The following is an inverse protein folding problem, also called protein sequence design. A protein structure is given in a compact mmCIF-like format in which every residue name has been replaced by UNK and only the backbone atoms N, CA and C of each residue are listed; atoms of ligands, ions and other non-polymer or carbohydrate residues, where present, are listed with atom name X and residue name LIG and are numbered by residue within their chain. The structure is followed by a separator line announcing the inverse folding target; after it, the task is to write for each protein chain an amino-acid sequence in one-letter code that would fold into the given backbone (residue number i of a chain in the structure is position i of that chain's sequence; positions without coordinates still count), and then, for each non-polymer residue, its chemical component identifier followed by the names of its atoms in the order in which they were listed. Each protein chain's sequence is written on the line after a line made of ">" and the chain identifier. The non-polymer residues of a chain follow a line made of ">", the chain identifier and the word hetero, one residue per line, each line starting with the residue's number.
data_IF_399525726562
#
_entry.id   IF_399525726562
#
_cell.length_a   1.000
_cell.length_b   1.000
_cell.length_c   1.000
_cell.angle_alpha   90.00
_cell.angle_beta   90.00
_cell.angle_gamma   90.00
#
_symmetry.space_group_name_H-M   'P 1'
#
loop_
_entity.id
_entity.type
_entity.pdbx_description
1 polymer ?
#
# COMPACT_ATOMS: atom_id res chain seq x y z
N UNK A 1 3.17 3.99 20.13
CA UNK A 1 2.41 4.72 19.13
C UNK A 1 1.17 4.73 19.58
N UNK A 2 0.43 6.36 20.03
CA UNK A 2 -0.71 6.22 20.76
C UNK A 2 -2.11 5.59 19.82
N UNK A 3 -2.82 5.32 20.42
CA UNK A 3 -4.27 4.48 19.73
C UNK A 3 -5.07 5.59 18.76
N UNK A 4 -5.11 6.63 18.77
CA UNK A 4 -5.66 7.78 18.32
C UNK A 4 -5.28 7.98 16.87
N UNK A 5 -3.74 7.86 17.13
CA UNK A 5 -3.13 8.17 15.80
C UNK A 5 -3.03 7.30 15.03
N UNK A 6 -3.15 5.86 15.43
CA UNK A 6 -3.43 4.95 14.62
C UNK A 6 -4.94 5.18 13.71
N UNK A 7 -5.79 5.37 14.66
CA UNK A 7 -7.37 5.68 14.01
C UNK A 7 -7.38 6.66 13.16
N UNK A 8 -6.70 8.07 13.71
CA UNK A 8 -5.88 8.79 12.42
C UNK A 8 -5.71 8.72 11.06
N UNK A 9 -4.69 7.82 11.50
CA UNK A 9 -3.83 7.29 10.45
C UNK A 9 -4.98 6.46 9.53
N UNK A 10 -5.20 5.29 10.14
CA UNK A 10 -6.50 4.50 9.33
C UNK A 10 -7.38 5.22 8.78
N UNK A 11 -8.38 6.57 9.28
CA UNK A 11 -9.34 7.37 8.74
C UNK A 11 -8.89 8.03 7.41
N UNK A 12 -7.88 8.49 7.72
CA UNK A 12 -7.50 9.31 6.28
C UNK A 12 -6.79 8.25 5.28
N UNK A 13 -6.15 7.31 5.34
CA UNK A 13 -5.63 6.32 4.48
C UNK A 13 -7.59 6.38 3.87
N UNK A 14 -8.34 5.79 4.60
CA UNK A 14 -10.09 5.63 3.86
C UNK A 14 -9.77 6.52 2.94
N UNK A 15 -10.18 8.15 3.71
CA UNK A 15 -11.14 8.75 3.20
C UNK A 15 -9.64 9.50 1.77
N UNK A 16 -8.64 9.24 1.31
CA UNK A 16 -8.07 9.23 0.59
C UNK A 16 -8.13 8.36 -0.43
N UNK A 17 -8.60 6.97 -0.42
CA UNK A 17 -8.77 6.18 -1.50
C UNK A 17 -10.33 6.19 -1.94
N UNK A 18 -11.09 6.37 -0.91
CA UNK A 18 -12.66 6.56 -1.17
C UNK A 18 -13.11 7.41 -2.60
N UNK A 19 -12.50 8.51 -2.47
CA UNK A 19 -13.11 9.57 -3.76
C UNK A 19 -12.16 8.83 -4.92
N UNK A 20 -11.16 8.11 -4.84
CA UNK A 20 -10.45 8.37 -6.17
C UNK A 20 -11.04 6.76 -6.82
N UNK A 21 -11.19 5.64 -5.65
CA UNK A 21 -11.97 4.71 -6.01
C UNK A 21 -13.57 5.00 -6.58
N UNK A 22 -14.50 5.57 -6.05
CA UNK A 22 -15.77 6.46 -6.28
C UNK A 22 -15.56 6.79 -7.91
N UNK A 23 -14.40 7.51 -8.47
CA UNK A 23 -13.98 8.45 -9.37
C UNK A 23 -13.96 7.30 -10.54
N UNK A 24 -13.13 6.40 -10.36
CA UNK A 24 -12.58 5.68 -11.22
C UNK A 24 -13.90 4.38 -11.76
N UNK A 25 -14.84 3.73 -10.16
CA UNK A 25 -15.90 3.47 -10.65
C UNK A 25 -16.51 3.77 -11.65
N UNK A 26 -17.08 5.33 -11.50
CA UNK A 26 -17.88 6.30 -12.29
C UNK A 26 -17.30 6.58 -13.39
N UNK A 27 -16.24 6.72 -13.30
CA UNK A 27 -15.89 7.06 -15.32
C UNK A 27 -15.32 5.70 -15.89
N UNK A 28 -15.03 4.71 -14.94
CA UNK A 28 -14.48 3.37 -15.86
C UNK A 28 -12.88 3.59 -16.67
N UNK A 29 -12.24 4.54 -16.30
CA UNK A 29 -11.08 4.72 -17.04
C UNK A 29 -9.80 5.21 -16.17
N UNK A 30 -9.14 4.55 -16.51
CA UNK A 30 -7.65 4.12 -15.67
C UNK A 30 -6.87 5.45 -16.21
N UNK A 31 -6.90 6.49 -17.39
CA UNK A 31 -5.89 7.05 -18.14
C UNK A 31 -5.84 7.98 -16.72
N UNK A 32 -4.09 8.21 -16.99
CA UNK A 32 -3.84 9.20 -16.18
C UNK A 32 -2.91 8.95 -14.70
N UNK A 33 -3.41 7.47 -14.46
CA UNK A 33 -3.14 6.46 -13.15
C UNK A 33 -1.79 5.82 -13.82
N UNK A 34 -0.38 6.05 -13.49
CA UNK A 34 0.69 5.14 -13.33
C UNK A 34 0.27 3.39 -12.89
N UNK A 35 0.59 2.79 -13.65
CA UNK A 35 -0.03 1.45 -13.14
C UNK A 35 1.14 0.67 -12.01
N UNK A 36 2.82 1.56 -12.70
CA UNK A 36 3.27 0.98 -11.35
C UNK A 36 3.28 1.43 -10.25
N UNK A 37 2.84 2.53 -9.93
CA UNK A 37 2.62 3.29 -8.95
C UNK A 37 1.33 2.85 -8.11
N UNK A 38 0.50 2.15 -9.09
CA UNK A 38 -0.68 1.76 -7.87
C UNK A 38 -0.14 -0.10 -7.74
N UNK A 39 0.64 -0.51 -8.47
CA UNK A 39 1.32 -1.81 -7.99
C UNK A 39 2.35 -2.00 -6.84
N UNK A 40 2.97 -0.75 -6.80
CA UNK A 40 3.94 -0.89 -5.56
C UNK A 40 3.20 -0.62 -4.24
N UNK A 41 2.18 0.33 -4.61
CA UNK A 41 1.47 0.78 -3.24
C UNK A 41 1.09 -0.72 -2.74
N UNK A 42 0.34 -1.15 -3.86
CA UNK A 42 -0.48 -2.54 -3.51
C UNK A 42 0.89 -3.11 -2.97
N UNK A 43 1.92 -3.77 -3.50
CA UNK A 43 2.71 -4.47 -3.25
C UNK A 43 3.44 -4.11 -1.53
N UNK A 44 3.46 -2.85 -1.32
CA UNK A 44 3.94 -2.25 0.22
C UNK A 44 2.40 -2.87 1.16
N UNK A 45 1.89 -2.82 1.30
CA UNK A 45 0.64 -3.09 1.29
C UNK A 45 0.53 -4.54 1.84
N UNK A 46 0.31 -5.20 0.98
CA UNK A 46 0.62 -6.50 0.62
C UNK A 46 1.68 -7.26 1.55
N UNK A 47 3.43 -6.51 1.65
CA UNK A 47 4.05 -7.05 2.17
C UNK A 47 4.05 -6.32 4.24
N UNK A 48 3.49 -5.28 3.97
CA UNK A 48 3.06 -5.00 5.28
C UNK A 48 2.24 -5.70 6.80
N UNK A 49 1.15 -6.39 5.74
CA UNK A 49 0.39 -7.46 6.40
C UNK A 49 1.08 -8.23 6.61
N UNK A 50 1.55 -9.01 5.35
CA UNK A 50 2.36 -10.16 5.67
C UNK A 50 3.74 -10.29 6.60
N UNK A 51 4.30 -9.30 6.82
CA UNK A 51 5.38 -9.05 7.91
C UNK A 51 4.66 -8.89 9.27
N UNK A 52 3.12 -8.39 9.65
CA UNK A 52 2.67 -8.32 10.44
C UNK A 52 2.02 -9.61 11.11
N UNK A 53 1.58 -10.38 10.32
CA UNK A 53 0.53 -11.54 10.03
C UNK A 53 1.84 -12.72 10.45
N UNK A 54 2.88 -12.92 9.81
CA UNK A 54 4.07 -13.30 10.49
C UNK A 54 4.17 -13.71 12.09
N UNK A 55 4.54 -12.13 12.29
CA UNK A 55 4.60 -11.56 13.46
C UNK A 55 3.58 -12.32 14.91
N UNK A 56 2.49 -12.52 14.27
CA UNK A 56 1.56 -12.65 15.28
C UNK A 56 1.40 -14.18 14.98
N UNK A 57 1.70 -15.04 13.91
CA UNK A 57 1.43 -16.17 13.95
C UNK A 57 2.86 -17.06 14.61
N UNK A 58 3.69 -16.67 14.06
CA UNK A 58 5.19 -16.93 14.93
C UNK A 58 5.42 -16.40 16.35
N UNK A 59 4.82 -15.82 17.06
CA UNK A 59 4.93 -15.63 18.26
C UNK A 59 3.42 -15.09 19.03
N UNK A 60 2.83 -16.21 19.13
CA UNK A 60 1.30 -16.03 19.92
C UNK A 60 0.94 -15.54 20.91
N UNK A 61 1.65 -15.66 21.82
CA UNK A 61 2.08 -15.11 23.36
C UNK A 61 2.13 -13.50 23.40
N UNK A 62 3.18 -12.99 22.33
CA UNK A 62 4.05 -12.14 21.94
C UNK A 62 5.17 -12.11 22.28
N UNK A 63 5.90 -10.70 22.25
CA UNK A 63 7.27 -10.95 22.23
C UNK A 63 7.83 -10.50 20.69
N UNK A 64 7.45 -10.90 19.90
CA UNK A 64 8.21 -10.39 18.73
C UNK A 64 8.18 -9.18 18.56
N UNK A 65 9.45 -8.91 17.45
CA UNK A 65 9.99 -7.60 16.63
C UNK A 65 8.92 -6.19 16.82
N UNK A 66 7.46 -6.53 16.64
CA UNK A 66 6.26 -6.04 16.51
C UNK A 66 4.67 -6.20 17.88
N UNK A 67 5.57 -7.01 18.32
CA UNK A 67 4.04 -7.57 19.08
C UNK A 67 3.84 -7.08 20.91
N UNK A 68 3.17 -6.76 21.33
CA UNK A 68 3.63 -6.40 23.09
C UNK A 68 3.69 -8.19 23.92
N UNK A 69 3.83 -7.94 24.63
CA UNK A 69 3.81 -9.44 25.39
C UNK A 69 3.64 -8.89 27.01
N UNK A 70 1.95 -9.48 27.09
CA UNK A 70 1.16 -10.18 26.35
C UNK A 70 0.89 -9.22 24.97
N UNK A 71 -0.18 -10.32 24.43
CA UNK A 71 -0.86 -9.00 22.65
C UNK A 71 -1.63 -7.97 23.41
N UNK A 72 -1.28 -7.10 22.80
CA UNK A 72 -2.50 -5.34 23.57
C UNK A 72 -3.48 -5.55 22.44
N UNK A 73 -4.36 -4.42 22.76
CA UNK A 73 -5.33 -4.20 21.99
C UNK A 73 -4.74 -3.31 20.70
N UNK A 74 -3.81 -2.25 20.74
CA UNK A 74 -2.93 -2.08 20.25
C UNK A 74 -2.47 -2.82 18.80
N UNK A 75 -1.72 -3.69 19.28
CA UNK A 75 -1.51 -4.95 18.15
C UNK A 75 -2.94 -5.30 17.35
N UNK A 76 -3.76 -5.43 18.27
CA UNK A 76 -5.11 -6.12 16.79
C UNK A 76 -5.63 -5.00 15.97
N UNK A 77 -5.42 -3.76 16.58
CA UNK A 77 -5.81 -2.41 15.85
C UNK A 77 -4.64 -1.86 14.74
N UNK A 78 -3.37 -2.38 14.82
CA UNK A 78 -2.43 -2.44 14.28
C UNK A 78 -2.76 -3.67 12.96
N UNK A 79 -2.76 -4.75 13.33
CA UNK A 79 -3.55 -5.58 12.43
C UNK A 79 -4.56 -5.35 11.68
N UNK A 80 -5.82 -4.50 11.78
CA UNK A 80 -6.93 -4.17 11.32
C UNK A 80 -6.58 -2.93 10.27
N UNK A 81 -6.03 -1.71 10.87
CA UNK A 81 -4.79 -0.57 9.85
C UNK A 81 -4.42 -1.58 8.56
N UNK A 82 -3.50 -2.38 8.67
CA UNK A 82 -2.55 -2.74 7.84
C UNK A 82 -3.48 -3.67 6.89
N UNK A 83 -4.54 -4.67 7.14
CA UNK A 83 -5.55 -5.60 6.67
C UNK A 83 -6.22 -4.42 5.72
N UNK A 84 -7.31 -2.77 6.42
CA UNK A 84 -7.53 -2.32 5.64
C UNK A 84 -6.84 -1.20 4.48
N UNK A 85 -5.61 -1.11 4.83
CA UNK A 85 -4.70 -0.38 3.72
C UNK A 85 -4.21 -1.84 2.86
N UNK A 86 -4.28 -2.60 3.04
CA UNK A 86 -4.30 -3.71 2.17
C UNK A 86 -5.38 -3.98 1.04
N UNK A 87 -6.63 -4.07 1.80
CA UNK A 87 -7.66 -3.88 0.88
C UNK A 87 -8.05 -3.00 0.02
N UNK A 88 -7.97 -1.59 0.26
CA UNK A 88 -7.77 -0.57 -0.29
C UNK A 88 -6.83 -0.39 -1.52
N UNK A 89 -5.92 -1.04 -1.12
CA UNK A 89 -4.78 -0.56 -2.21
C UNK A 89 -4.91 -1.46 -3.11
N UNK A 90 -5.25 -2.85 -2.62
CA UNK A 90 -5.69 -4.46 -3.46
C UNK A 90 -6.64 -3.69 -4.75
N UNK A 91 -7.71 -3.24 -4.14
CA UNK A 91 -9.10 -2.83 -4.76
C UNK A 91 -8.71 -2.04 -5.82
N UNK A 92 -8.16 -0.95 -5.63
CA UNK A 92 -7.24 0.30 -6.39
C UNK A 92 -6.51 -0.44 -7.80
N UNK A 93 -5.90 -1.57 -6.94
CA UNK A 93 -5.03 -2.06 -7.63
C UNK A 93 -5.93 -3.16 -9.16
N UNK A 94 -6.86 -3.62 -8.38
CA UNK A 94 -8.20 -4.75 -9.32
C UNK A 94 -8.30 -3.72 -10.48
N UNK A 95 -9.25 -2.52 -10.00
CA UNK A 95 -9.80 -1.71 -10.49
C UNK A 95 -9.04 -0.94 -12.24
N UNK A 96 -7.54 -0.48 -11.38
CA UNK A 96 -6.73 0.01 -12.65
C UNK A 96 -6.18 -0.80 -13.74
N UNK A 97 -6.37 -2.43 -13.30
CA UNK A 97 -6.16 -3.09 -14.21
C UNK A 97 -7.08 -3.37 -14.80
N UNK A 98 -8.70 -3.60 -14.44
CA UNK A 98 -9.95 -3.61 -15.24
C UNK A 98 -10.09 -2.43 -16.10
N UNK A 99 -10.03 -1.37 -15.70
CA UNK A 99 -9.99 -0.45 -16.15
C UNK A 99 -9.23 0.08 -17.30
N UNK A 100 -7.89 -0.48 -17.21
CA UNK A 100 -6.91 -0.28 -18.16
C UNK A 100 -7.07 -0.54 -19.55
N UNK A 101 -6.30 0.81 -20.16
CA UNK A 101 -7.06 1.46 -21.82
C UNK A 101 -6.24 0.49 -22.26
N UNK A 102 -6.87 0.12 -23.82
CA UNK A 102 -7.33 -0.99 -24.72
C UNK A 102 -5.72 0.14 -25.41
N UNK A 103 -4.91 -0.16 -25.21
CA UNK A 103 -3.56 0.42 -25.72
C UNK A 103 -2.12 -1.04 -25.14
N UNK A 104 -1.34 -0.53 -25.45
CA UNK A 104 -0.08 -1.45 -25.36
C UNK A 104 -0.27 -2.27 -23.58
N UNK A 105 -0.69 -3.60 -23.99
CA UNK A 105 -1.19 -4.38 -22.61
C UNK A 105 0.11 -5.25 -21.84
N UNK A 106 1.69 -4.61 -22.12
CA UNK A 106 2.92 -5.03 -22.19
C UNK A 106 2.72 -4.36 -20.24
N UNK A 107 2.55 -2.90 -19.97
CA UNK A 107 2.84 -3.00 -18.65
C UNK A 107 1.91 -3.81 -17.74
N UNK A 108 0.25 -3.58 -18.67
CA UNK A 108 -0.68 -4.55 -17.50
C UNK A 108 0.28 -5.96 -16.87
N UNK A 109 0.60 -6.62 -18.41
CA UNK A 109 0.91 -7.92 -18.06
C UNK A 109 2.33 -8.04 -17.00
N UNK A 110 2.62 -6.75 -17.27
CA UNK A 110 4.72 -6.88 -15.72
C UNK A 110 3.97 -6.79 -14.93
N UNK A 111 2.65 -5.44 -14.30
CA UNK A 111 2.23 -5.40 -13.08
C UNK A 111 1.47 -6.61 -12.59
N UNK A 112 0.93 -7.42 -13.71
CA UNK A 112 0.08 -8.52 -12.95
C UNK A 112 1.40 -10.16 -12.28
N UNK A 113 2.13 -9.54 -13.51
CA UNK A 113 3.39 -10.89 -13.30
C UNK A 113 3.91 -10.53 -12.22
N UNK A 114 4.63 -9.35 -11.63
CA UNK A 114 5.31 -8.70 -10.30
C UNK A 114 4.60 -9.02 -9.32
N UNK A 115 3.37 -8.35 -8.94
CA UNK A 115 2.09 -8.81 -8.27
C UNK A 115 2.07 -10.01 -7.72
N UNK A 116 1.78 -10.69 -8.78
CA UNK A 116 1.61 -12.41 -8.59
C UNK A 116 2.80 -13.06 -7.71
N UNK A 117 3.97 -12.62 -8.53
CA UNK A 117 5.13 -13.62 -8.05
C UNK A 117 5.21 -12.89 -6.65
N UNK A 118 5.16 -11.64 -6.18
CA UNK A 118 5.59 -11.10 -4.57
C UNK A 118 4.17 -11.67 -3.77
N UNK A 119 2.73 -11.84 -4.80
CA UNK A 119 2.02 -12.19 -3.43
C UNK A 119 2.68 -13.86 -3.33
N UNK A 120 2.80 -14.58 -3.83
CA UNK A 120 3.18 -16.07 -3.76
C UNK A 120 4.46 -15.87 -2.83
N UNK A 121 5.36 -15.32 -2.99
CA UNK A 121 6.48 -15.43 -2.21
C UNK A 121 5.96 -14.89 -1.07
N UNK A 122 5.40 -13.79 -0.34
CA UNK A 122 5.33 -12.97 0.59
C UNK A 122 4.20 -13.39 1.49
N UNK A 123 2.70 -13.59 1.21
CA UNK A 123 1.91 -14.46 1.59
C UNK A 123 1.72 -15.87 1.35
N UNK A 124 1.57 -16.67 0.48
CA UNK A 124 1.54 -18.17 0.34
C UNK A 124 2.17 -18.88 1.48
N UNK A 125 3.97 -18.43 2.22
CA UNK A 125 3.88 -19.19 2.88
C UNK A 125 3.37 -18.79 4.34
N UNK A 126 2.41 -17.67 4.38
CA UNK A 126 2.06 -17.34 5.58
C UNK A 126 1.08 -18.19 6.12
N UNK A 127 0.28 -18.49 4.83
CA UNK A 127 -1.38 -19.04 4.73
C UNK A 127 -0.78 -20.80 5.89
N UNK A 128 0.29 -21.19 4.77
CA UNK A 128 0.69 -22.70 5.41
C UNK A 128 0.89 -22.72 7.17
N UNK A 129 1.20 -21.77 7.59
CA UNK A 129 1.21 -22.12 9.38
C UNK A 129 -0.05 -21.58 9.95
N UNK A 130 -1.13 -21.09 9.24
CA UNK A 130 -2.56 -20.75 9.66
C UNK A 130 -3.12 -22.39 9.69
N UNK A 131 -2.98 -22.99 8.95
CA UNK A 131 -3.35 -24.46 8.15
C UNK A 131 -3.13 -25.31 9.48
N UNK A 132 -1.38 -25.54 9.55
CA UNK A 132 -0.57 -26.48 10.14
C UNK A 132 -0.50 -26.28 11.71
N UNK A 133 -1.19 -25.55 12.43
CA UNK A 133 -1.78 -25.35 13.37
C UNK A 133 -0.55 -25.85 14.91
N UNK A 134 0.43 -26.12 14.48
CA UNK A 134 1.43 -27.40 15.50
C UNK A 134 2.69 -26.99 15.75
N UNK A 135 3.10 -25.69 15.20
CA UNK A 135 4.37 -25.36 16.10
C UNK A 135 4.02 -24.05 16.67
N UNK A 136 4.35 -23.80 17.92
CA UNK A 136 4.40 -22.65 18.35
C UNK A 136 5.82 -23.05 18.80
N UNK A 137 6.56 -21.85 18.35
CA UNK A 137 7.70 -21.12 17.49
C UNK A 137 8.40 -20.94 18.86
N UNK A 138 9.84 -21.13 19.30
CA UNK A 138 10.53 -20.62 20.41
C UNK A 138 11.44 -19.77 19.56
N UNK A 139 12.07 -18.73 20.33
CA UNK A 139 13.02 -17.56 19.91
C UNK A 139 14.40 -18.18 19.92
N UNK A 140 15.35 -18.03 18.67
CA UNK A 140 15.81 -19.04 17.91
C UNK A 140 16.18 -19.72 17.01
N UNK A 141 14.86 -20.32 16.37
CA UNK A 141 14.48 -20.90 15.14
C UNK A 141 15.36 -20.61 13.66
N UNK A 142 16.50 -20.58 13.56
CA UNK A 142 16.72 -20.60 12.23
C UNK A 142 16.20 -20.78 10.97
N UNK A 143 15.40 -21.94 10.92
CA UNK A 143 14.86 -21.45 9.89
C UNK A 143 13.46 -20.93 9.40
N UNK A 144 12.99 -20.24 10.63
CA UNK A 144 12.11 -19.16 10.37
C UNK A 144 12.79 -18.19 10.36
N UNK A 145 13.55 -17.81 10.88
CA UNK A 145 14.55 -16.82 10.56
C UNK A 145 14.60 -16.60 8.97
N UNK A 146 15.26 -17.12 8.61
CA UNK A 146 15.54 -17.82 6.92
C UNK A 146 14.22 -17.61 6.74
N UNK A 147 12.98 -18.34 6.82
CA UNK A 147 11.88 -17.84 5.81
C UNK A 147 11.63 -16.84 6.26
N UNK A 148 11.37 -15.83 7.22
CA UNK A 148 11.34 -14.74 7.04
C UNK A 148 12.22 -13.46 6.53
N UNK A 149 13.02 -14.11 6.38
CA UNK A 149 14.12 -12.96 5.68
C UNK A 149 13.97 -13.00 4.30
N UNK A 150 13.27 -13.78 3.09
CA UNK A 150 12.90 -12.82 2.32
C UNK A 150 11.32 -11.94 2.16
N UNK A 151 10.66 -12.28 3.33
CA UNK A 151 9.36 -11.47 3.49
C UNK A 151 9.82 -9.88 4.30
N UNK A 152 11.12 -9.53 5.02
CA UNK A 152 12.03 -8.74 5.51
C UNK A 152 12.53 -8.02 4.16
N UNK A 153 13.12 -8.71 3.30
CA UNK A 153 14.00 -7.80 2.37
C UNK A 153 12.71 -7.23 1.05
N UNK A 154 11.72 -7.90 0.70
CA UNK A 154 10.99 -7.73 0.28
C UNK A 154 9.75 -6.43 0.38
N UNK A 155 9.80 -6.66 1.91
CA UNK A 155 9.11 -5.14 2.38
C UNK A 155 9.83 -3.98 2.53
N UNK A 156 11.41 -4.15 2.74
CA UNK A 156 12.16 -2.93 2.60
C UNK A 156 12.10 -2.64 0.99
N UNK A 157 12.92 -3.44 0.11
CA UNK A 157 12.48 -3.03 -1.29
C UNK A 157 10.97 -2.45 -1.40
N UNK A 158 10.23 -3.31 -1.48
CA UNK A 158 8.64 -2.36 -1.44
C UNK A 158 7.98 -1.22 -0.95
N UNK A 159 9.44 -1.00 0.05
CA UNK A 159 8.76 0.58 0.94
C UNK A 159 9.71 1.64 0.33
N UNK A 160 10.55 1.29 -0.35
CA UNK A 160 11.46 2.25 -1.00
C UNK A 160 10.71 2.65 -2.02
N UNK A 161 10.36 1.43 -3.17
CA UNK A 161 9.73 1.45 -4.30
C UNK A 161 8.38 2.00 -4.31
N UNK A 162 7.60 1.97 -3.18
CA UNK A 162 6.54 3.05 -3.00
C UNK A 162 6.38 4.20 -2.82
N UNK A 163 7.28 4.61 -2.07
CA UNK A 163 7.68 6.08 -1.68
C UNK A 163 8.63 7.00 -2.89
N UNK A 164 9.08 5.80 -3.66
CA UNK A 164 10.18 6.01 -5.14
C UNK A 164 8.82 6.39 -6.28
N UNK A 165 7.66 5.55 -6.04
CA UNK A 165 6.67 5.55 -6.92
C UNK A 165 6.04 6.68 -6.54
N UNK A 166 5.66 6.91 -5.39
CA UNK A 166 4.69 8.08 -4.94
C UNK A 166 5.34 10.04 -5.05
N UNK A 167 6.57 9.76 -5.04
CA UNK A 167 6.96 11.11 -5.48
C UNK A 167 7.19 11.07 -7.34
N UNK A 168 7.20 9.95 -7.63
CA UNK A 168 7.32 10.27 -9.65
C UNK A 168 6.09 10.24 -9.91
N UNK A 169 4.94 9.26 -9.24
CA UNK A 169 2.95 9.93 -9.72
C UNK A 169 3.14 11.44 -9.43
N UNK A 170 3.37 12.28 -8.11
CA UNK A 170 3.19 13.67 -7.48
C UNK A 170 4.03 14.14 -8.61
N UNK A 171 5.17 13.86 -9.33
CA UNK A 171 6.04 15.25 -10.40
C UNK A 171 4.92 14.84 -11.84
N UNK A 172 4.55 13.72 -12.10
CA UNK A 172 4.07 13.31 -13.07
C UNK A 172 2.25 14.28 -13.45
N UNK A 173 2.21 14.28 -11.75
CA UNK A 173 0.91 15.02 -12.10
C UNK A 173 0.92 16.88 -11.37
N UNK A 174 1.77 17.27 -10.92
CA UNK A 174 2.40 18.31 -11.04
C UNK A 174 2.93 18.93 -12.70
N UNK A 175 3.78 18.23 -13.40
CA UNK A 175 3.71 18.43 -14.90
C UNK A 175 2.82 18.43 -16.13
N UNK A 176 1.73 17.92 -15.43
CA UNK A 176 0.48 17.87 -16.36
C UNK A 176 -0.26 19.01 -15.73
N UNK A 177 -0.29 19.79 -14.52
CA UNK A 177 -1.17 20.70 -14.23
C UNK A 177 -0.43 22.25 -14.37
N UNK A 178 0.80 22.04 -14.55
CA UNK A 178 1.61 23.13 -15.21
C UNK A 178 1.84 23.31 -16.72
N UNK A 179 1.20 22.18 -17.71
CA UNK A 179 1.14 22.09 -18.77
C UNK A 179 -0.50 22.54 -19.29
N UNK A 180 -1.39 22.10 -18.66
CA UNK A 180 -2.87 22.25 -18.60
C UNK A 180 -2.74 24.29 -18.37
N UNK A 181 -1.95 24.60 -16.83
CA UNK A 181 -2.39 25.91 -16.78
C UNK A 181 -1.54 26.76 -18.09
N UNK A 182 -0.52 26.22 -18.27
CA UNK A 182 0.08 26.87 -19.48
C UNK A 182 -0.53 27.24 -20.67
N UNK A 183 -1.68 25.81 -21.08
CA UNK A 183 -2.47 26.20 -22.11
C UNK A 183 -3.46 26.82 -21.88
N UNK A 184 -4.19 26.90 -20.63
CA UNK A 184 -5.11 28.30 -20.53
C UNK A 184 -4.63 29.33 -20.02
N UNK A 185 -3.04 29.53 -20.31
CA UNK A 185 -2.97 31.07 -20.47
C UNK A 185 -2.89 31.35 -21.92
N UNK A 186 -2.25 30.51 -22.75
CA UNK A 186 -2.54 30.75 -23.92
C UNK A 186 -3.69 30.76 -24.90
N UNK A 187 -5.04 29.82 -24.31
CA UNK A 187 -5.76 30.11 -25.30
C UNK A 187 -7.21 30.26 -24.43
N UNK A 188 -8.37 30.75 -24.71
CA UNK A 188 -9.25 31.16 -24.07
C UNK A 188 -10.34 30.27 -23.28
N UNK A 189 -10.96 30.74 -22.21
CA UNK A 189 -11.29 29.95 -21.29
C UNK A 189 -12.39 29.52 -21.66
N UNK A 190 -12.15 27.88 -21.58
CA UNK A 190 -12.74 26.66 -21.74
C UNK A 190 -13.06 26.75 -20.25
N UNK A 191 -14.58 26.21 -19.83
CA UNK A 191 -14.91 25.92 -18.34
C UNK A 191 -14.07 24.63 -17.96
N UNK A 192 -14.12 24.50 -16.58
CA UNK A 192 -12.93 23.82 -15.88
C UNK A 192 -13.33 22.25 -15.73
N UNK A 193 -12.50 21.58 -16.54
CA UNK A 193 -12.90 19.57 -16.70
C UNK A 193 -12.28 19.55 -14.97
N UNK A 194 -13.32 18.99 -14.50
CA UNK A 194 -14.16 17.80 -13.18
C UNK A 194 -12.48 16.92 -12.61
N UNK A 195 -11.67 17.77 -12.04
CA UNK A 195 -10.99 17.62 -11.32
C UNK A 195 -9.92 18.86 -10.35
N UNK A 196 -10.88 19.24 -9.25
CA UNK A 196 -9.75 19.99 -8.27
C UNK A 196 -8.44 19.79 -8.33
N UNK A 197 -7.31 21.04 -9.09
CA UNK A 197 -6.14 20.64 -8.26
C UNK A 197 -5.56 20.69 -7.20
N UNK A 198 -6.49 20.82 -6.44
CA UNK A 198 -6.43 21.20 -4.66
C UNK A 198 -7.06 19.63 -4.09
N UNK A 199 -7.48 18.61 -4.73
CA UNK A 199 -7.86 17.32 -4.38
C UNK A 199 -6.16 15.98 -5.14
N UNK A 200 -6.07 16.81 -6.51
CA UNK A 200 -4.85 15.47 -6.31
C UNK A 200 -3.29 16.17 -5.47
N UNK A 201 -2.94 17.51 -4.86
CA UNK A 201 -2.33 18.10 -4.31
C UNK A 201 -2.53 17.56 -3.11
N UNK A 202 -3.72 17.27 -2.28
CA UNK A 202 -4.10 16.67 -0.87
C UNK A 202 -4.18 15.43 -0.79
N UNK A 203 -4.11 14.83 -1.86
CA UNK A 203 -3.42 13.53 -2.63
C UNK A 203 -2.30 12.89 -2.52
N UNK A 204 -1.49 13.41 -3.17
CA UNK A 204 0.09 13.46 -3.33
C UNK A 204 0.63 13.52 -1.68
N UNK A 205 0.34 14.94 -1.15
CA UNK A 205 0.73 15.25 0.49
C UNK A 205 0.39 13.66 1.35
N UNK A 206 -1.13 13.59 1.06
CA UNK A 206 -1.38 12.16 2.08
C UNK A 206 -1.44 10.96 1.42
N UNK A 207 -0.53 10.56 0.29
CA UNK A 207 0.19 9.37 0.08
C UNK A 207 1.48 10.10 0.67
N UNK A 208 2.09 11.31 0.57
CA UNK A 208 3.81 11.44 0.70
C UNK A 208 3.76 11.24 1.96
N UNK A 209 3.23 11.10 3.18
CA UNK A 209 2.26 11.55 4.66
C UNK A 209 2.19 9.89 4.61
N UNK A 210 1.72 9.08 3.78
CA UNK A 210 1.25 7.37 4.54
C UNK A 210 2.63 6.75 3.95
N UNK A 211 3.17 6.86 3.25
CA UNK A 211 4.41 6.15 2.78
C UNK A 211 5.27 6.48 3.42
N UNK A 212 5.90 7.45 4.43
CA UNK A 212 6.45 7.98 4.79
C UNK A 212 6.18 7.33 6.51
N UNK A 213 4.89 7.60 6.61
CA UNK A 213 4.95 7.00 8.00
C UNK A 213 4.67 5.39 7.79
N UNK A 214 4.81 4.78 7.33
CA UNK A 214 5.40 3.23 7.02
C UNK A 214 6.26 2.61 7.92
N UNK A 215 7.63 2.85 7.68
CA UNK A 215 8.41 2.43 8.97
C UNK A 215 7.67 2.75 10.17
N UNK A 216 7.65 4.11 10.67
CA UNK A 216 7.07 3.99 11.77
C UNK A 216 5.40 2.97 12.31
N UNK A 217 4.46 2.52 11.37
CA UNK A 217 3.71 1.56 11.46
C UNK A 217 4.32 0.26 12.12
N UNK A 218 5.39 -0.40 11.75
CA UNK A 218 5.84 -1.73 11.97
C UNK A 218 6.41 -0.84 12.95
N UNK A 219 7.20 -0.23 13.25
CA UNK A 219 8.21 0.41 13.98
C UNK A 219 7.19 0.26 15.91
N UNK A 220 7.52 0.15 16.73
CA UNK A 220 7.63 -0.45 18.25
C UNK A 220 8.01 1.40 18.56
N UNK A 221 6.80 2.23 18.70
CA UNK A 221 7.82 3.55 19.56
C UNK A 221 7.78 3.37 20.61
N UNK A 222 8.65 3.14 21.41
CA UNK A 222 8.52 2.86 22.52
C UNK A 222 7.87 3.60 23.64
#
# INVERSE_FOLDING_TARGET
>A
MANWLRITLTIATAISFIPQLNQLWSTKDSVGIAIYYVLFNAIVATSSLAVFAACINNWPDGGGPFLHKPIDNGDRLNLLQLLVAFLFAFAFFVLTLIYYPCGNQSPKRAAIIGYTSLFCLTLLPQLSFFIDGTRKMSYGDYLVEIALIPVWLGHMLATILGVLAVVLQARQVLMQLHHKQQQQLISNPVPASALSPLSLKLQAIVFAVLAISWPWRLHRVL
#
